data_IF_159677754907
#
_entry.id   IF_159677754907
#
_cell.length_a   1.000
_cell.length_b   1.000
_cell.length_c   1.000
_cell.angle_alpha   90.00
_cell.angle_beta   90.00
_cell.angle_gamma   90.00
#
_symmetry.space_group_name_H-M   'P 1'
#
loop_
_entity.id
_entity.type
_entity.pdbx_description
1 polymer ?
#
# COMPACT_ATOMS: atom_id res chain seq x y z
N UNK A 1 31.45 7.42 12.88
CA UNK A 1 30.06 7.13 12.08
C UNK A 1 29.97 5.74 12.41
N UNK A 2 28.57 5.10 12.64
CA UNK A 2 28.11 3.88 13.27
C UNK A 2 26.40 3.75 12.69
N UNK A 3 25.79 2.55 12.24
CA UNK A 3 24.26 2.19 12.11
C UNK A 3 23.20 2.73 13.46
N UNK A 4 23.89 3.01 14.48
CA UNK A 4 22.97 3.58 15.40
C UNK A 4 22.25 4.82 15.19
N UNK A 5 23.91 5.33 14.70
CA UNK A 5 23.55 7.30 14.55
C UNK A 5 22.70 7.05 13.22
N UNK A 6 23.30 6.46 12.53
CA UNK A 6 22.25 6.44 11.00
C UNK A 6 20.65 6.14 11.13
N UNK A 7 20.47 5.08 12.09
CA UNK A 7 19.09 4.74 12.18
C UNK A 7 18.55 5.88 13.08
N UNK A 8 19.10 6.91 14.34
CA UNK A 8 18.49 7.68 14.88
C UNK A 8 18.40 8.44 13.61
N UNK A 9 19.46 8.84 13.03
CA UNK A 9 19.03 10.37 12.14
C UNK A 9 17.60 10.31 11.09
N UNK A 10 17.42 8.82 10.88
CA UNK A 10 16.67 8.37 9.73
C UNK A 10 14.83 8.41 10.43
N UNK A 11 14.99 7.83 11.91
CA UNK A 11 13.73 8.22 12.59
C UNK A 11 13.73 8.98 13.18
N UNK A 12 14.64 10.20 13.39
CA UNK A 12 14.53 11.86 13.76
C UNK A 12 13.86 12.28 12.47
N UNK A 13 13.88 12.27 11.39
CA UNK A 13 12.67 12.45 10.06
C UNK A 13 11.28 12.14 10.44
N UNK A 14 11.33 10.95 10.39
CA UNK A 14 10.13 10.03 10.47
C UNK A 14 9.21 10.10 11.99
N UNK A 15 9.58 10.77 12.93
CA UNK A 15 9.31 10.97 14.37
C UNK A 15 9.00 12.78 13.95
N UNK A 16 8.91 13.22 12.88
CA UNK A 16 8.56 15.22 12.84
C UNK A 16 9.80 15.65 13.53
N UNK A 17 10.96 15.00 13.88
CA UNK A 17 11.41 15.78 14.77
C UNK A 17 11.54 15.89 16.31
N UNK A 18 10.92 14.85 16.70
CA UNK A 18 10.34 15.06 18.14
C UNK A 18 11.02 13.48 18.72
N UNK A 19 12.33 14.58 19.06
CA UNK A 19 13.68 13.29 20.07
C UNK A 19 13.35 12.98 20.79
N UNK A 20 11.95 12.79 21.72
CA UNK A 20 11.32 11.95 22.92
C UNK A 20 10.74 10.23 22.00
N UNK A 21 10.19 10.74 21.19
CA UNK A 21 9.11 9.78 20.22
C UNK A 21 10.15 9.19 19.59
N UNK A 22 11.79 9.86 18.84
CA UNK A 22 12.53 8.62 18.65
C UNK A 22 13.45 7.95 19.31
N UNK A 23 13.65 8.80 21.07
CA UNK A 23 13.62 7.90 21.94
C UNK A 23 13.60 6.66 22.19
N UNK A 24 11.96 6.55 22.18
CA UNK A 24 11.00 5.34 22.40
C UNK A 24 11.01 4.34 21.49
N UNK A 25 10.67 5.03 20.00
CA UNK A 25 10.55 4.17 18.82
C UNK A 25 12.20 3.23 19.06
N UNK A 26 13.08 3.67 19.46
CA UNK A 26 14.38 3.02 19.43
C UNK A 26 15.29 2.39 20.71
N UNK A 27 14.20 2.50 21.58
CA UNK A 27 14.60 1.62 22.70
C UNK A 27 15.62 2.91 23.84
N UNK A 28 15.60 4.15 23.28
CA UNK A 28 16.75 4.71 24.01
C UNK A 28 16.28 5.94 24.86
N UNK A 29 17.10 6.76 25.33
CA UNK A 29 16.64 8.37 26.14
C UNK A 29 17.20 9.23 25.00
N UNK A 30 16.12 10.77 25.09
CA UNK A 30 16.03 11.44 24.33
C UNK A 30 17.47 12.00 24.42
N UNK A 31 18.13 12.17 25.57
CA UNK A 31 19.42 12.86 25.67
C UNK A 31 20.55 11.92 24.74
N UNK A 32 20.27 10.67 24.76
CA UNK A 32 21.07 9.50 23.96
C UNK A 32 21.22 10.11 22.74
N UNK A 33 19.55 10.04 22.06
CA UNK A 33 19.38 10.30 20.81
C UNK A 33 20.15 11.85 20.36
N UNK A 34 20.05 12.89 21.37
CA UNK A 34 20.38 14.00 20.91
C UNK A 34 21.94 14.02 21.32
N UNK A 35 22.46 13.29 22.14
CA UNK A 35 23.86 12.66 21.62
C UNK A 35 24.40 12.33 20.87
N UNK A 36 24.08 11.77 19.95
CA UNK A 36 24.44 10.60 18.71
C UNK A 36 24.25 11.51 17.53
N UNK A 37 23.43 12.24 17.32
CA UNK A 37 23.05 13.47 16.34
C UNK A 37 24.17 14.17 16.65
N UNK A 38 24.58 14.77 17.72
CA UNK A 38 25.91 15.63 17.82
C UNK A 38 26.84 15.40 17.38
N UNK A 39 27.26 14.28 18.19
CA UNK A 39 28.78 13.41 18.17
C UNK A 39 28.44 12.88 16.51
N UNK A 40 27.71 12.82 15.54
CA UNK A 40 27.63 12.46 14.26
C UNK A 40 27.91 13.86 13.34
N UNK A 41 27.24 14.88 13.58
CA UNK A 41 27.40 16.49 13.06
C UNK A 41 28.80 16.98 13.39
N UNK A 42 29.46 16.49 14.22
CA UNK A 42 30.49 16.83 15.12
C UNK A 42 32.21 15.98 14.34
N UNK A 43 31.68 15.30 13.87
CA UNK A 43 32.15 14.08 13.00
C UNK A 43 32.27 14.44 11.26
N UNK A 44 31.20 14.81 11.06
CA UNK A 44 31.06 14.85 9.50
C UNK A 44 31.13 16.32 9.16
N UNK A 45 31.45 17.20 10.18
CA UNK A 45 31.94 18.75 10.30
C UNK A 45 30.88 19.80 9.67
N UNK A 46 29.52 18.80 9.88
CA UNK A 46 28.28 19.55 9.39
C UNK A 46 26.85 19.56 10.24
N UNK A 47 26.12 20.57 10.15
CA UNK A 47 24.82 20.66 10.83
C UNK A 47 24.11 19.72 9.88
N UNK A 48 23.02 18.64 10.49
CA UNK A 48 22.14 18.05 9.76
C UNK A 48 20.69 18.62 10.18
N UNK A 49 20.60 19.10 11.14
CA UNK A 49 19.51 19.60 11.40
C UNK A 49 19.14 21.30 11.47
N UNK A 50 18.19 21.46 11.19
CA UNK A 50 17.84 23.20 11.48
C UNK A 50 17.17 23.01 13.44
N UNK A 51 17.87 23.79 13.91
CA UNK A 51 17.74 24.06 15.46
C UNK A 51 16.78 25.37 15.75
N UNK A 52 16.05 25.31 16.66
CA UNK A 52 15.25 26.51 16.99
C UNK A 52 15.16 26.59 18.83
N UNK A 53 16.48 27.37 19.22
CA UNK A 53 16.40 26.81 20.55
C UNK A 53 17.02 25.32 21.04
N UNK A 54 16.16 24.84 21.40
CA UNK A 54 16.90 23.42 21.83
C UNK A 54 15.70 22.34 20.98
N UNK A 55 15.29 22.85 20.32
CA UNK A 55 14.22 22.00 19.35
C UNK A 55 14.62 21.72 18.12
N UNK A 56 14.65 20.44 17.82
CA UNK A 56 14.90 20.56 15.86
C UNK A 56 13.51 20.79 15.11
N UNK A 57 13.49 21.20 13.95
CA UNK A 57 12.56 21.83 13.14
C UNK A 57 12.78 21.12 11.58
N UNK A 58 13.76 20.83 11.40
CA UNK A 58 13.38 20.44 9.70
C UNK A 58 15.25 19.90 9.88
N UNK A 59 15.47 20.03 7.92
CA UNK A 59 17.35 19.36 7.56
C UNK A 59 17.35 20.44 6.89
N UNK A 60 18.78 20.57 7.07
CA UNK A 60 19.86 21.38 6.35
C UNK A 60 20.03 21.07 5.48
N UNK A 61 20.37 21.93 3.97
CA UNK A 61 20.56 21.00 2.58
C UNK A 61 21.90 19.81 3.09
N UNK A 62 22.80 19.64 3.61
CA UNK A 62 23.38 18.64 3.63
C UNK A 62 22.72 17.90 4.64
N UNK A 63 21.94 17.91 5.72
CA UNK A 63 21.01 16.72 5.93
C UNK A 63 19.87 15.90 5.32
N UNK A 64 19.11 16.74 4.14
CA UNK A 64 18.49 16.12 3.13
C UNK A 64 19.26 15.21 2.43
N UNK A 65 20.56 15.71 2.08
CA UNK A 65 21.20 14.40 0.90
C UNK A 65 21.61 13.64 1.63
N UNK A 66 22.30 13.67 2.95
CA UNK A 66 22.60 12.63 3.87
C UNK A 66 21.52 11.65 4.21
N UNK A 67 20.40 11.69 4.35
CA UNK A 67 19.35 11.20 4.68
C UNK A 67 19.31 10.19 3.67
N UNK A 68 18.99 10.57 2.22
CA UNK A 68 18.62 9.77 1.17
C UNK A 68 19.73 9.00 0.74
N UNK A 69 21.39 9.21 1.58
CA UNK A 69 22.35 8.06 1.71
C UNK A 69 22.03 7.27 2.95
N UNK A 70 21.52 7.89 4.03
CA UNK A 70 21.31 6.64 5.28
C UNK A 70 19.94 6.58 4.81
N UNK A 71 19.06 6.33 4.43
CA UNK A 71 17.73 5.38 4.27
C UNK A 71 18.51 3.94 3.41
N UNK A 72 19.31 4.18 1.99
CA UNK A 72 20.03 3.65 1.02
C UNK A 72 20.92 1.85 1.46
N UNK A 73 22.09 3.16 3.04
CA UNK A 73 23.08 1.94 3.24
C UNK A 73 22.22 1.05 4.73
N UNK A 74 20.94 1.73 5.05
CA UNK A 74 20.37 1.26 5.98
C UNK A 74 19.56 -0.17 5.60
N UNK A 75 18.81 0.17 4.16
CA UNK A 75 18.38 -0.91 2.89
C UNK A 75 19.31 -2.07 2.84
N UNK A 76 20.59 -1.72 2.23
CA UNK A 76 21.42 -2.51 2.20
C UNK A 76 21.97 -3.22 3.19
N UNK A 77 22.04 -3.05 4.38
CA UNK A 77 22.62 -3.56 5.49
C UNK A 77 21.24 -4.15 5.70
N UNK A 78 20.11 -4.04 5.92
CA UNK A 78 18.50 -4.99 5.72
C UNK A 78 19.10 -6.46 4.64
N UNK A 79 19.66 -5.96 3.51
CA UNK A 79 19.53 -6.96 2.11
C UNK A 79 20.89 -7.86 2.61
N UNK A 80 22.21 -7.20 3.20
CA UNK A 80 22.72 -8.42 3.65
C UNK A 80 21.96 -9.20 4.50
N UNK A 81 21.54 -9.00 5.31
CA UNK A 81 20.61 -10.25 6.17
C UNK A 81 19.48 -11.09 5.76
N UNK A 82 19.02 -10.83 4.44
CA UNK A 82 18.04 -11.42 3.84
C UNK A 82 18.60 -12.19 3.10
N UNK A 83 20.22 -11.74 2.20
CA UNK A 83 20.75 -12.67 1.87
C UNK A 83 21.30 -13.89 2.29
N UNK A 84 21.78 -13.53 3.60
CA UNK A 84 22.65 -14.63 4.70
C UNK A 84 21.33 -15.54 4.58
N UNK A 85 20.48 -14.90 5.09
CA UNK A 85 18.99 -15.44 5.21
C UNK A 85 18.62 -16.76 4.04
N UNK A 86 18.67 -16.43 3.00
CA UNK A 86 18.31 -16.88 2.13
C UNK A 86 19.22 -18.31 2.01
N UNK A 87 20.25 -18.03 2.29
CA UNK A 87 21.54 -19.24 1.67
C UNK A 87 20.92 -20.21 3.18
N UNK A 88 21.16 -19.26 4.15
CA UNK A 88 21.09 -20.38 5.63
C UNK A 88 19.39 -21.24 5.77
N UNK A 89 18.28 -20.56 5.72
CA UNK A 89 16.67 -21.27 5.30
C UNK A 89 16.39 -20.80 4.65
N UNK A 90 16.35 -21.52 3.39
CA UNK A 90 15.89 -21.23 2.50
C UNK A 90 14.25 -20.98 2.16
N UNK A 91 14.22 -21.91 2.92
CA UNK A 91 12.39 -22.61 2.65
C UNK A 91 11.59 -21.59 3.97
N UNK A 92 12.89 -20.99 5.16
CA UNK A 92 11.94 -20.86 6.23
C UNK A 92 12.12 -19.30 6.42
N UNK A 93 11.23 -18.39 7.48
CA UNK A 93 10.88 -17.09 7.44
C UNK A 93 10.04 -16.57 7.67
N UNK A 94 10.08 -15.13 7.21
CA UNK A 94 8.34 -13.86 6.78
C UNK A 94 8.86 -13.57 6.06
N UNK A 95 7.43 -13.45 4.92
CA UNK A 95 6.86 -12.40 4.11
C UNK A 95 5.89 -11.89 4.35
N UNK A 96 6.23 -10.30 4.88
CA UNK A 96 5.06 -9.28 5.40
C UNK A 96 4.96 -8.16 3.88
N UNK A 97 3.62 -8.44 4.07
CA UNK A 97 2.40 -7.98 2.79
C UNK A 97 1.58 -7.12 2.86
N UNK A 98 1.81 -5.54 2.55
CA UNK A 98 0.81 -4.83 3.23
C UNK A 98 0.24 -4.29 1.97
N UNK A 99 -1.39 -4.49 2.50
CA UNK A 99 -2.16 -4.35 1.14
C UNK A 99 -3.97 -3.71 1.98
N UNK A 100 -4.90 -3.53 0.96
CA UNK A 100 -5.87 -2.89 1.36
C UNK A 100 -6.90 -3.98 2.08
N UNK A 101 -8.33 -3.84 2.77
CA UNK A 101 -9.04 -4.69 2.70
C UNK A 101 -9.64 -5.58 1.46
N UNK A 102 -9.85 -5.20 0.56
CA UNK A 102 -10.61 -5.61 -0.38
C UNK A 102 -9.64 -6.68 -1.32
N UNK A 103 -8.24 -6.58 -1.75
CA UNK A 103 -7.34 -7.13 -2.05
C UNK A 103 -7.43 -8.65 -0.94
N UNK A 104 -6.96 -8.18 0.29
CA UNK A 104 -7.15 -9.33 1.21
C UNK A 104 -8.14 -10.18 1.26
N UNK A 105 -9.09 -9.87 0.88
CA UNK A 105 -10.21 -10.35 1.53
C UNK A 105 -10.89 -11.17 -0.47
N UNK A 106 -10.86 -10.52 -1.12
CA UNK A 106 -11.03 -10.75 -2.33
C UNK A 106 -10.02 -11.13 -3.57
N UNK A 107 -8.93 -11.05 -3.47
CA UNK A 107 -7.87 -11.25 -4.56
C UNK A 107 -6.80 -12.24 -3.75
N UNK A 108 -6.08 -12.33 -2.71
CA UNK A 108 -5.11 -12.59 -2.39
C UNK A 108 -5.05 -14.21 -2.05
N UNK A 109 -6.55 -14.59 -1.07
CA UNK A 109 -6.91 -15.73 -0.48
C UNK A 109 -6.41 -17.05 -1.15
N UNK A 110 -7.00 -17.08 -2.44
CA UNK A 110 -5.86 -18.25 -3.25
C UNK A 110 -4.95 -18.29 -3.88
N UNK A 111 -4.16 -16.94 -3.92
CA UNK A 111 -2.92 -16.97 -3.79
C UNK A 111 -2.11 -17.00 -2.42
N UNK A 112 -2.46 -17.00 -1.27
CA UNK A 112 -2.31 -17.13 -0.05
C UNK A 112 -1.92 -18.86 0.09
N UNK A 113 -3.00 -19.54 -0.31
CA UNK A 113 -3.71 -20.84 -0.26
C UNK A 113 -2.38 -21.72 -0.80
N UNK A 114 -2.22 -21.06 -2.42
CA UNK A 114 -1.15 -21.97 -3.01
C UNK A 114 0.28 -21.60 -2.00
N UNK A 115 0.16 -20.60 -2.07
CA UNK A 115 2.17 -20.38 -1.22
C UNK A 115 2.11 -20.59 0.03
N UNK A 116 1.09 -21.36 0.62
CA UNK A 116 1.04 -21.82 2.01
C UNK A 116 1.32 -23.64 1.47
N UNK A 117 0.75 -23.96 0.75
CA UNK A 117 1.39 -25.26 0.32
C UNK A 117 2.42 -25.40 -0.35
N UNK A 118 3.55 -24.50 -0.99
CA UNK A 118 4.86 -24.16 -1.52
C UNK A 118 5.71 -24.55 -0.39
N UNK A 119 5.25 -22.94 0.69
CA UNK A 119 6.32 -22.94 1.77
C UNK A 119 5.68 -22.86 3.31
N UNK A 120 5.44 -23.72 3.56
CA UNK A 120 4.66 -24.25 4.67
C UNK A 120 5.12 -23.58 6.06
N UNK A 121 6.38 -23.43 5.96
CA UNK A 121 7.53 -22.57 7.05
C UNK A 121 7.58 -21.17 7.21
N UNK A 122 7.10 -20.93 6.01
CA UNK A 122 7.07 -18.82 5.76
C UNK A 122 6.32 -18.68 6.60
N UNK A 123 6.41 -17.86 7.28
CA UNK A 123 5.25 -17.11 8.08
C UNK A 123 4.69 -15.90 7.18
N UNK A 124 3.72 -15.76 6.63
CA UNK A 124 3.15 -15.09 6.22
C UNK A 124 2.17 -13.74 7.03
N UNK A 125 2.72 -12.73 6.79
CA UNK A 125 2.21 -11.50 7.81
C UNK A 125 1.16 -10.64 6.90
N UNK A 126 -0.26 -10.47 6.59
CA UNK A 126 -0.85 -9.34 5.86
C UNK A 126 -0.87 -8.12 6.95
N UNK A 127 -0.47 -7.27 6.48
CA UNK A 127 -0.69 -5.78 6.80
C UNK A 127 -1.98 -4.97 6.22
N UNK A 128 -3.23 -4.99 6.91
CA UNK A 128 -4.30 -4.40 6.11
C UNK A 128 -4.38 -2.82 6.49
N UNK A 129 -4.21 -1.93 5.60
CA UNK A 129 -4.60 -0.58 5.67
C UNK A 129 -5.21 0.37 4.58
N UNK A 130 -5.06 1.25 4.40
CA UNK A 130 -5.08 2.38 3.30
C UNK A 130 -3.97 2.09 2.47
N UNK A 131 -4.29 2.16 0.89
CA UNK A 131 -3.16 2.55 -0.20
C UNK A 131 -1.92 3.44 0.25
N UNK A 132 -2.17 4.61 1.11
CA UNK A 132 -1.05 5.24 1.98
C UNK A 132 -0.05 4.78 3.08
N UNK A 133 -1.26 3.87 3.68
CA UNK A 133 -0.37 3.02 4.68
C UNK A 133 0.75 1.86 3.89
N UNK A 134 -0.24 0.87 2.96
CA UNK A 134 0.49 0.42 2.34
C UNK A 134 2.11 0.98 1.35
N UNK A 135 2.06 2.28 1.03
CA UNK A 135 2.67 2.96 0.43
C UNK A 135 3.88 3.07 1.60
N UNK A 136 3.46 3.64 2.52
CA UNK A 136 4.38 3.99 3.90
C UNK A 136 5.23 2.77 4.33
N UNK A 137 5.03 1.37 4.34
CA UNK A 137 5.15 0.59 5.05
C UNK A 137 6.18 -0.44 4.15
N UNK A 138 5.78 0.09 2.74
CA UNK A 138 7.05 -0.50 1.83
C UNK A 138 8.36 0.49 1.44
N UNK A 139 8.25 1.92 2.07
CA UNK A 139 9.37 2.95 1.74
C UNK A 139 9.82 2.33 2.79
N UNK A 140 9.29 2.55 4.59
CA UNK A 140 9.96 2.02 5.49
C UNK A 140 10.78 0.81 5.64
N UNK A 141 10.26 0.02 4.57
CA UNK A 141 11.15 -1.45 4.11
C UNK A 141 10.57 -2.87 6.01
N UNK A 142 8.93 -1.85 6.13
CA UNK A 142 8.56 -3.12 7.12
C UNK A 142 7.32 -4.02 6.28
N UNK A 143 7.29 -4.03 5.09
CA UNK A 143 6.78 -4.58 4.27
C UNK A 143 7.76 -5.22 3.46
N UNK A 144 7.18 -6.77 2.76
CA UNK A 144 8.39 -6.83 1.18
C UNK A 144 7.32 -7.12 0.09
N UNK A 145 6.08 -6.64 0.18
CA UNK A 145 5.59 -6.37 -1.05
C UNK A 145 3.92 -5.70 -0.59
N UNK A 146 3.73 -4.96 -1.65
CA UNK A 146 2.38 -3.89 -1.02
C UNK A 146 1.38 -4.40 -2.27
N UNK A 147 0.29 -4.62 -2.45
CA UNK A 147 -0.82 -4.51 -3.37
C UNK A 147 -2.04 -3.67 -3.31
N UNK A 148 -1.98 -2.69 -4.09
CA UNK A 148 -3.26 -1.84 -4.05
C UNK A 148 -3.78 -1.19 -5.24
N UNK A 149 -4.66 -0.34 -5.44
CA UNK A 149 -4.64 -0.02 -6.98
C UNK A 149 -4.32 1.33 -6.79
N UNK A 150 -4.32 2.16 -5.63
CA UNK A 150 -3.88 3.80 -5.30
C UNK A 150 -2.70 4.15 -5.04
N UNK A 151 -2.12 4.99 -4.99
CA UNK A 151 -0.59 5.29 -4.18
C UNK A 151 0.36 5.22 -4.53
N UNK A 152 0.48 4.02 -5.15
CA UNK A 152 1.57 2.59 -5.52
C UNK A 152 2.49 3.23 -7.06
N UNK A 153 1.80 4.15 -7.55
CA UNK A 153 2.18 3.84 -9.37
C UNK A 153 2.60 5.09 -9.23
N UNK A 154 3.24 5.91 -8.66
CA UNK A 154 3.97 7.70 -9.38
C UNK A 154 4.77 7.71 -8.19
N UNK A 155 5.43 6.67 -7.19
CA UNK A 155 5.85 6.35 -6.44
C UNK A 155 7.68 6.05 -7.20
N UNK A 156 8.48 6.89 -7.41
CA UNK A 156 9.97 6.45 -8.08
C UNK A 156 10.41 5.51 -7.49
N UNK A 157 10.91 4.90 -5.79
CA UNK A 157 10.95 4.25 -4.91
C UNK A 157 10.73 3.24 -5.22
N UNK A 158 9.10 2.62 -6.16
CA UNK A 158 8.68 1.42 -5.88
C UNK A 158 9.17 0.87 -7.38
N UNK A 159 9.50 -0.38 -7.58
CA UNK A 159 8.72 -0.90 -8.83
C UNK A 159 7.70 -1.64 -8.74
N UNK A 160 6.50 -1.36 -9.55
CA UNK A 160 5.26 -1.52 -9.53
C UNK A 160 4.99 -2.38 -10.49
N UNK A 161 4.19 -3.18 -10.31
CA UNK A 161 3.50 -4.62 -11.46
C UNK A 161 2.14 -4.29 -11.82
N UNK A 162 1.88 -4.30 -12.84
CA UNK A 162 -0.08 -4.61 -13.16
C UNK A 162 -0.04 -6.11 -12.31
N UNK A 163 -1.29 -6.73 -11.51
CA UNK A 163 -1.78 -7.78 -10.77
C UNK A 163 -2.90 -8.27 -11.94
N UNK A 164 -4.14 -7.38 -11.66
CA UNK A 164 -5.36 -7.12 -12.65
C UNK A 164 -6.17 -6.16 -12.85
N UNK A 165 -6.95 -6.10 -13.50
CA UNK A 165 -7.82 -5.40 -14.03
C UNK A 165 -9.57 -5.20 -13.54
N UNK A 166 -10.34 -4.54 -13.07
CA UNK A 166 -11.60 -4.70 -12.52
C UNK A 166 -12.49 -3.10 -12.80
N UNK A 167 -13.59 -3.32 -12.77
CA UNK A 167 -14.35 -2.66 -12.81
C UNK A 167 -15.30 -1.95 -11.77
N UNK A 168 -15.90 -0.77 -11.65
CA UNK A 168 -17.25 -1.22 -10.60
C UNK A 168 -18.52 -1.45 -10.98
N UNK A 169 -19.51 -1.54 -10.10
CA UNK A 169 -20.64 -2.58 -10.27
C UNK A 169 -21.33 -1.62 -8.98
N UNK A 170 -22.87 -1.87 -9.46
CA UNK A 170 -23.83 -1.03 -8.88
C UNK A 170 -24.41 -2.56 -7.41
N UNK A 171 -24.56 -2.70 -6.63
CA UNK A 171 -25.05 -3.24 -5.82
C UNK A 171 -26.55 -2.31 -5.13
N UNK A 172 -27.45 -3.59 -5.48
CA UNK A 172 -28.78 -3.30 -4.74
C UNK A 172 -29.57 -4.56 -4.27
N UNK A 173 -30.37 -4.00 -3.00
CA UNK A 173 -31.29 -4.94 -2.88
C UNK A 173 -32.20 -6.15 -3.99
N UNK A 174 -32.23 -7.28 -3.46
CA UNK A 174 -33.13 -8.45 -4.24
C UNK A 174 -34.36 -7.67 -4.63
N UNK A 175 -34.54 -7.36 -5.98
CA UNK A 175 -35.51 -6.66 -6.47
C UNK A 175 -36.04 -5.32 -6.74
N UNK A 176 -34.87 -4.26 -6.54
CA UNK A 176 -34.47 -2.83 -6.30
C UNK A 176 -34.87 -2.89 -7.84
N UNK A 177 -36.13 -1.52 -8.12
CA UNK A 177 -36.51 -1.67 -9.25
C UNK A 177 -35.28 -0.67 -10.70
N UNK A 178 -34.07 -0.39 -9.85
CA UNK A 178 -32.88 -0.40 -10.98
C UNK A 178 -32.26 -1.41 -11.47
N UNK A 179 -32.58 -2.75 -10.94
CA UNK A 179 -32.42 -4.18 -11.81
C UNK A 179 -32.78 -4.10 -13.12
N UNK A 180 -34.44 -3.58 -13.57
CA UNK A 180 -34.97 -3.33 -14.33
C UNK A 180 -34.47 -2.39 -15.60
N UNK A 181 -33.99 -1.41 -14.85
CA UNK A 181 -33.34 -0.15 -15.98
C UNK A 181 -32.26 -0.81 -16.75
N UNK A 182 -32.65 -1.54 -17.75
CA UNK A 182 -31.21 -1.84 -18.66
C UNK A 182 -31.34 -1.49 -20.03
N UNK A 183 -30.38 -0.59 -20.56
CA UNK A 183 -28.64 -0.47 -20.09
C UNK A 183 -28.95 0.70 -18.70
N UNK A 184 -27.88 0.13 -17.58
CA UNK A 184 -27.90 1.50 -16.26
C UNK A 184 -27.13 2.27 -17.27
N UNK A 185 -27.52 3.55 -16.65
CA UNK A 185 -27.41 5.05 -16.98
C UNK A 185 -26.42 5.66 -15.23
N UNK A 186 -25.76 6.89 -15.60
CA UNK A 186 -25.30 7.33 -14.39
C UNK A 186 -26.45 8.70 -13.51
N UNK A 187 -27.53 8.85 -14.92
CA UNK A 187 -28.28 9.56 -13.88
C UNK A 187 -29.73 8.84 -13.15
N UNK A 188 -29.14 7.11 -13.67
CA UNK A 188 -30.79 6.90 -13.02
C UNK A 188 -29.99 6.13 -11.71
N UNK A 189 -29.05 5.90 -11.90
CA UNK A 189 -27.77 5.57 -10.35
C UNK A 189 -28.10 6.69 -9.01
N UNK A 190 -27.72 7.90 -10.08
CA UNK A 190 -27.77 9.34 -9.28
C UNK A 190 -29.27 9.85 -8.78
N UNK A 191 -30.61 8.99 -9.16
CA UNK A 191 -31.10 9.32 -8.61
C UNK A 191 -31.43 8.28 -7.52
N UNK A 192 -30.80 8.20 -6.56
CA UNK A 192 -30.75 7.05 -5.65
C UNK A 192 -29.87 7.67 -4.82
N UNK A 193 -29.95 6.86 -3.11
CA UNK A 193 -28.82 7.46 -2.27
C UNK A 193 -27.92 6.43 -2.59
N UNK A 194 -26.81 6.91 -2.74
CA UNK A 194 -25.59 5.73 -2.57
C UNK A 194 -24.32 5.64 -1.48
N UNK A 195 -24.11 4.77 -1.52
CA UNK A 195 -23.40 3.90 -0.57
C UNK A 195 -21.92 3.58 -1.16
N UNK A 196 -20.91 4.25 -0.72
CA UNK A 196 -19.85 3.64 -1.72
C UNK A 196 -18.55 3.78 -1.09
N UNK A 197 -17.09 3.88 -0.97
CA UNK A 197 -15.89 3.50 -0.71
C UNK A 197 -15.47 5.30 -0.04
N UNK A 198 -14.93 4.72 0.87
CA UNK A 198 -14.10 6.27 1.69
C UNK A 198 -13.32 7.03 0.40
N UNK A 199 -13.22 8.15 0.67
CA UNK A 199 -12.09 9.24 -0.54
C UNK A 199 -10.71 8.32 -0.26
N UNK A 200 -9.93 8.25 -1.11
CA UNK A 200 -8.93 7.88 -1.30
C UNK A 200 -8.81 6.11 -1.58
N UNK A 201 -9.76 5.23 -1.33
CA UNK A 201 -10.08 3.69 -1.33
C UNK A 201 -10.26 3.52 -2.71
N UNK A 202 -9.94 2.56 -3.13
CA UNK A 202 -11.09 1.16 -4.33
C UNK A 202 -11.56 1.99 -5.43
N UNK A 203 -10.79 2.68 -5.90
CA UNK A 203 -11.00 3.78 -7.24
C UNK A 203 -12.04 4.50 -6.86
N UNK A 204 -12.57 5.24 -5.57
CA UNK A 204 -13.10 6.11 -5.41
C UNK A 204 -13.38 7.43 -6.22
N UNK A 205 -12.38 8.17 -6.80
CA UNK A 205 -11.97 9.23 -7.43
C UNK A 205 -12.25 8.71 -8.77
N UNK A 206 -12.48 7.42 -9.27
CA UNK A 206 -13.21 7.13 -10.43
C UNK A 206 -14.12 7.51 -10.21
N UNK A 207 -15.12 7.11 -9.18
CA UNK A 207 -16.88 7.02 -9.21
C UNK A 207 -16.88 8.79 -9.29
N UNK A 208 -16.11 9.69 -8.52
CA UNK A 208 -16.39 10.73 -8.02
C UNK A 208 -16.07 11.52 -9.58
N UNK A 209 -14.75 10.99 -10.41
CA UNK A 209 -14.82 11.93 -12.00
C UNK A 209 -15.79 11.39 -12.88
N UNK A 210 -16.56 10.42 -12.48
CA UNK A 210 -17.30 9.72 -13.65
C UNK A 210 -18.76 10.65 -13.77
N UNK A 211 -19.04 11.16 -12.32
CA UNK A 211 -20.09 11.83 -11.96
C UNK A 211 -19.96 13.13 -12.38
N UNK A 212 -19.09 13.62 -12.06
CA UNK A 212 -18.64 14.95 -12.84
C UNK A 212 -18.24 15.12 -13.80
N UNK A 213 -18.23 14.48 -14.59
CA UNK A 213 -17.95 14.49 -15.86
C UNK A 213 -19.28 14.38 -16.74
N UNK A 214 -20.37 13.73 -16.21
CA UNK A 214 -21.09 13.48 -16.31
C UNK A 214 -22.34 14.85 -16.11
N UNK A 215 -21.87 15.73 -15.33
CA UNK A 215 -22.35 16.97 -14.63
C UNK A 215 -23.90 16.76 -13.45
N UNK A 216 -23.31 15.15 -12.73
CA UNK A 216 -24.39 14.89 -11.64
C UNK A 216 -23.58 14.95 -10.15
N UNK A 217 -24.67 15.28 -9.69
CA UNK A 217 -23.89 15.35 -8.08
C UNK A 217 -24.95 14.56 -7.19
N UNK A 218 -24.54 13.11 -7.00
CA UNK A 218 -24.86 12.01 -6.45
C UNK A 218 -24.94 12.14 -4.95
N UNK A 219 -26.20 11.92 -3.98
CA UNK A 219 -26.40 12.20 -2.52
C UNK A 219 -25.51 10.43 -2.49
N UNK A 220 -24.00 11.00 -1.82
CA UNK A 220 -23.39 9.82 -1.33
C UNK A 220 -23.93 10.04 0.43
N UNK A 221 -24.71 9.24 0.52
CA UNK A 221 -25.32 9.50 2.19
C UNK A 221 -24.39 8.39 3.22
N UNK A 222 -23.38 7.55 2.73
CA UNK A 222 -22.71 6.83 3.48
C UNK A 222 -21.03 6.94 2.45
N UNK A 223 -19.98 6.60 3.60
CA UNK A 223 -18.81 6.34 3.10
C UNK A 223 -18.24 5.05 4.24
N UNK A 224 -17.67 4.22 3.68
CA UNK A 224 -17.25 2.82 3.91
C UNK A 224 -15.75 2.52 3.40
N UNK A 225 -14.72 1.94 4.44
CA UNK A 225 -13.69 1.60 3.58
C UNK A 225 -13.23 0.35 3.02
N UNK A 226 -14.40 -0.92 3.06
CA UNK A 226 -14.45 -2.46 2.32
C UNK A 226 -16.27 -2.19 2.10
N UNK A 227 -16.12 -3.19 0.98
CA UNK A 227 -17.19 -3.61 0.29
C UNK A 227 -18.29 -4.48 1.01
N UNK A 228 -17.72 -4.84 2.46
CA UNK A 228 -18.59 -6.21 2.79
C UNK A 228 -19.52 -5.39 4.26
N UNK A 229 -18.83 -4.01 4.42
CA UNK A 229 -19.95 -2.70 5.21
C UNK A 229 -20.78 -1.87 3.86
N UNK A 230 -20.47 -1.81 2.81
CA UNK A 230 -21.09 -0.84 1.72
C UNK A 230 -22.53 -2.24 1.87
N UNK A 231 -22.08 -3.75 1.14
CA UNK A 231 -23.09 -4.28 0.97
C UNK A 231 -24.14 -4.34 2.54
N UNK A 232 -23.76 -4.66 3.49
CA UNK A 232 -24.65 -4.65 4.70
C UNK A 232 -25.61 -3.52 4.97
N UNK A 233 -24.83 -2.02 4.69
CA UNK A 233 -25.86 -0.98 4.62
C UNK A 233 -27.02 -0.62 3.49
N UNK A 234 -26.32 -1.56 2.27
CA UNK A 234 -27.61 -1.47 0.84
C UNK A 234 -28.39 -2.66 1.71
N UNK A 235 -28.18 -3.69 2.14
CA UNK A 235 -29.12 -5.38 2.67
C UNK A 235 -30.21 -4.31 3.79
N UNK A 236 -29.79 -3.08 4.19
CA UNK A 236 -30.62 -2.44 5.11
C UNK A 236 -31.52 -1.23 4.46
N UNK A 237 -31.53 -1.49 3.05
CA UNK A 237 -31.96 -0.44 2.45
C UNK A 237 -31.83 1.03 2.35
N UNK A 238 -30.51 1.34 3.24
CA UNK A 238 -30.34 2.76 3.30
C UNK A 238 -29.96 3.44 2.04
N UNK A 239 -29.68 2.54 0.84
CA UNK A 239 -29.33 3.49 -0.39
C UNK A 239 -28.44 1.99 -1.35
N UNK A 240 -28.28 2.49 -2.51
CA UNK A 240 -27.77 1.15 -3.80
C UNK A 240 -26.26 1.52 -3.17
N UNK A 241 -25.34 0.41 -3.40
CA UNK A 241 -23.80 0.36 -3.48
C UNK A 241 -23.15 0.72 -4.79
N UNK A 242 -21.89 1.36 -4.89
CA UNK A 242 -21.02 1.15 -5.71
C UNK A 242 -19.67 0.40 -5.36
N UNK A 243 -19.54 -0.70 -5.68
CA UNK A 243 -18.44 -1.68 -5.64
C UNK A 243 -17.59 -2.28 -6.28
N UNK A 244 -16.17 -2.86 -6.19
CA UNK A 244 -15.45 -3.39 -6.79
C UNK A 244 -16.07 -4.32 -7.45
N UNK A 245 -16.52 -4.96 -9.23
CA UNK A 245 -17.48 -6.31 -9.07
C UNK A 245 -16.87 -7.47 -8.46
N UNK A 246 -15.52 -7.77 -8.73
CA UNK A 246 -15.03 -8.84 -7.17
C UNK A 246 -15.48 -8.85 -6.11
N UNK A 247 -15.66 -7.86 -5.32
CA UNK A 247 -16.01 -8.13 -4.01
C UNK A 247 -17.89 -8.49 -4.01
N UNK A 248 -18.22 -8.91 -4.87
CA UNK A 248 -19.39 -9.68 -4.93
C UNK A 248 -19.87 -11.05 -4.94
N UNK A 249 -20.20 -11.52 -4.03
CA UNK A 249 -20.62 -13.36 -4.33
C UNK A 249 -21.95 -13.67 -3.98
N UNK A 250 -22.30 -13.94 -5.25
CA UNK A 250 -23.91 -14.68 -5.29
C UNK A 250 -24.47 -15.92 -4.18
N UNK A 251 -23.29 -16.38 -3.78
CA UNK A 251 -23.63 -17.35 -2.88
C UNK A 251 -23.66 -16.80 -1.24
N UNK A 252 -23.06 -15.58 -0.63
CA UNK A 252 -22.92 -15.05 0.00
C UNK A 252 -23.97 -13.70 0.54
N UNK A 253 -24.26 -13.37 -0.73
CA UNK A 253 -24.91 -11.54 -1.01
C UNK A 253 -26.29 -11.86 -1.36
N UNK A 254 -26.94 -13.28 -0.62
CA UNK A 254 -28.10 -13.87 -1.28
C UNK A 254 -29.16 -12.25 -1.53
N UNK A 255 -29.30 -11.53 -0.28
CA UNK A 255 -30.58 -11.35 -0.25
C UNK A 255 -29.95 -9.38 -1.73
N UNK A 256 -28.70 -9.54 -2.31
CA UNK A 256 -28.36 -8.34 -3.05
C UNK A 256 -28.49 -8.61 -4.32
N UNK A 257 -28.29 -7.81 -5.32
CA UNK A 257 -28.41 -8.15 -6.61
C UNK A 257 -26.81 -6.89 -7.35
N UNK A 258 -26.01 -7.92 -8.14
CA UNK A 258 -25.11 -6.99 -8.62
C UNK A 258 -25.40 -6.52 -10.21
N UNK A 259 -25.26 -5.51 -10.85
CA UNK A 259 -25.80 -4.66 -12.00
C UNK A 259 -24.65 -4.30 -12.38
N UNK A 260 -24.67 -4.91 -13.59
CA UNK A 260 -23.05 -4.65 -14.24
C UNK A 260 -23.26 -3.25 -14.83
N UNK A 261 -21.84 -2.06 -14.35
CA UNK A 261 -21.65 -1.03 -14.93
C UNK A 261 -20.29 -0.80 -15.75
N UNK A 262 -20.03 -1.74 -15.98
CA UNK A 262 -18.31 -1.79 -16.71
C UNK A 262 -18.47 -1.09 -17.75
N UNK A 263 -19.31 -0.72 -18.62
CA UNK A 263 -19.54 0.53 -19.75
C UNK A 263 -19.87 2.33 -19.27
N UNK A 264 -19.79 2.22 -17.77
CA UNK A 264 -20.19 3.52 -17.24
C UNK A 264 -18.44 3.60 -16.30
N UNK A 265 -17.93 3.13 -15.67
CA UNK A 265 -16.77 3.78 -14.94
C UNK A 265 -15.74 2.56 -15.83
N UNK A 266 -14.54 3.72 -15.34
CA UNK A 266 -13.17 3.61 -15.94
C UNK A 266 -12.90 2.04 -15.26
N UNK A 267 -12.16 1.46 -16.30
CA UNK A 267 -11.16 0.30 -15.31
C UNK A 267 -10.26 0.47 -14.44
N UNK A 268 -10.58 0.00 -13.00
CA UNK A 268 -8.70 0.32 -12.06
C UNK A 268 -7.96 -1.28 -12.37
N UNK A 269 -6.71 -0.52 -11.98
CA UNK A 269 -5.91 -1.44 -12.20
C UNK A 269 -5.34 -1.84 -10.73
N UNK A 270 -5.19 -2.80 -10.23
CA UNK A 270 -4.76 -3.33 -8.92
C UNK A 270 -2.92 -3.40 -9.33
N UNK A 271 -1.97 -2.98 -8.08
CA UNK A 271 -0.45 -3.18 -8.62
C UNK A 271 -0.39 -3.87 -7.50
N UNK A 272 1.04 -4.72 -7.58
CA UNK A 272 1.72 -5.22 -7.03
C UNK A 272 3.47 -4.29 -6.87
N UNK A 273 3.63 -3.88 -5.73
CA UNK A 273 4.89 -3.36 -5.56
C UNK A 273 5.81 -3.29 -4.64
N UNK A 274 6.99 -3.20 -5.10
CA UNK A 274 8.16 -3.76 -4.05
C UNK A 274 9.57 -2.46 -3.99
N UNK A 275 9.82 -2.03 -3.01
CA UNK A 275 10.73 -1.10 -2.97
C UNK A 275 12.16 -1.41 -3.93
N UNK A 276 12.68 -0.27 -4.45
CA UNK A 276 13.47 -0.79 -5.32
C UNK A 276 14.87 -0.63 -4.48
N UNK A 277 15.97 -1.47 -4.88
CA UNK A 277 17.49 -2.41 -3.87
C UNK A 277 16.94 -2.85 -3.24
N UNK A 278 15.10 -3.33 -2.75
CA UNK A 278 15.43 -4.40 -1.58
C UNK A 278 15.52 -6.09 -2.45
N UNK A 279 16.43 -6.71 -1.42
CA UNK A 279 16.53 -7.92 -1.90
C UNK A 279 15.39 -8.91 -1.90
N UNK A 280 14.73 -9.18 -2.50
CA UNK A 280 13.79 -10.11 -2.22
C UNK A 280 14.52 -11.97 -2.24
N UNK A 281 13.53 -12.74 -1.27
CA UNK A 281 13.94 -13.60 -1.17
C UNK A 281 13.27 -14.36 -2.10
N UNK A 282 13.52 -15.85 -2.37
CA UNK A 282 12.75 -17.06 -3.57
C UNK A 282 11.44 -16.91 -3.21
N UNK A 283 11.38 -17.48 -1.90
CA UNK A 283 9.61 -17.07 -1.57
C UNK A 283 8.74 -15.93 -2.24
N UNK A 284 9.45 -14.83 -2.11
CA UNK A 284 8.81 -13.36 -2.05
C UNK A 284 8.54 -13.75 -3.78
N UNK A 285 9.37 -13.51 -4.83
CA UNK A 285 9.31 -13.89 -5.98
C UNK A 285 8.22 -15.20 -6.43
N UNK A 286 8.12 -15.77 -5.83
CA UNK A 286 7.19 -17.33 -5.92
C UNK A 286 5.68 -16.26 -5.69
N UNK A 287 5.77 -15.64 -4.28
CA UNK A 287 4.18 -15.23 -4.03
C UNK A 287 3.87 -14.11 -5.21
N UNK A 288 5.06 -13.20 -5.98
CA UNK A 288 4.59 -12.78 -6.79
C UNK A 288 4.07 -13.32 -8.06
N UNK A 289 4.79 -13.90 -8.98
CA UNK A 289 4.47 -15.38 -9.80
C UNK A 289 3.22 -16.06 -9.29
N UNK A 290 2.78 -16.65 -8.25
CA UNK A 290 1.43 -17.17 -8.17
C UNK A 290 0.46 -16.13 -7.97
N UNK A 291 0.61 -14.31 -7.62
CA UNK A 291 -0.42 -13.50 -8.07
C UNK A 291 -0.74 -13.26 -9.50
N UNK A 292 0.66 -13.24 -10.25
CA UNK A 292 0.31 -12.83 -11.72
C UNK A 292 1.47 -13.83 -12.66
N UNK A 293 0.64 -14.77 -13.02
CA UNK A 293 2.04 -15.87 -13.85
C UNK A 293 2.91 -15.21 -15.01
N UNK A 294 2.49 -14.16 -15.10
CA UNK A 294 3.72 -13.07 -16.57
C UNK A 294 4.69 -12.80 -15.53
N UNK A 295 4.94 -12.26 -14.34
CA UNK A 295 5.83 -11.43 -13.38
C UNK A 295 6.93 -12.77 -12.92
N UNK A 296 7.49 -12.91 -14.18
CA UNK A 296 8.62 -14.26 -13.63
C UNK A 296 9.60 -13.58 -12.50
N UNK A 297 10.43 -14.37 -11.82
CA UNK A 297 11.61 -13.80 -11.47
C UNK A 297 12.32 -12.53 -12.36
N UNK A 298 12.97 -12.94 -13.31
CA UNK A 298 13.00 -12.21 -14.06
C UNK A 298 12.62 -10.92 -14.37
N UNK A 299 11.83 -10.64 -14.58
CA UNK A 299 10.81 -9.71 -15.05
C UNK A 299 10.91 -9.06 -13.75
N UNK A 300 10.78 -9.33 -12.58
CA UNK A 300 10.22 -8.72 -10.87
C UNK A 300 11.61 -7.73 -10.66
N UNK A 301 13.05 -8.75 -10.74
CA UNK A 301 14.45 -8.35 -10.47
C UNK A 301 14.69 -7.59 -11.62
N UNK A 302 14.31 -7.46 -12.92
CA UNK A 302 14.66 -6.39 -13.75
C UNK A 302 14.20 -4.82 -13.16
N UNK A 303 13.04 -4.68 -12.84
CA UNK A 303 12.27 -4.14 -12.27
C UNK A 303 12.79 -3.39 -10.73
N UNK A 304 13.12 -3.99 -9.91
CA UNK A 304 13.46 -3.63 -8.51
C UNK A 304 14.77 -3.01 -8.72
N UNK A 305 15.86 -3.62 -9.88
CA UNK A 305 17.27 -2.97 -9.52
C UNK A 305 16.67 -1.73 -9.89
N UNK A 306 17.51 -0.62 -8.73
CA UNK A 306 17.81 0.54 -9.44
C UNK A 306 18.20 1.23 -10.27
N UNK A 307 17.55 2.34 -10.73
CA UNK A 307 17.81 3.14 -12.21
C UNK A 307 19.37 3.40 -11.81
N UNK A 308 19.53 3.03 -13.16
CA UNK A 308 20.76 3.86 -13.66
C UNK A 308 21.60 5.30 -13.45
N UNK A 309 20.10 5.96 -13.33
CA UNK A 309 20.86 7.48 -12.91
C UNK A 309 21.48 7.34 -11.11
N UNK A 310 20.60 6.13 -10.51
CA UNK A 310 21.13 6.70 -8.72
C UNK A 310 22.16 6.16 -8.62
N UNK A 311 22.89 4.75 -9.43
CA UNK A 311 24.24 4.76 -8.88
C UNK A 311 25.29 5.31 -9.41
N UNK A 312 25.17 6.43 -9.89
CA UNK A 312 26.14 7.21 -10.34
C UNK A 312 26.41 8.61 -9.48
N UNK A 313 26.19 8.66 -8.77
CA UNK A 313 26.89 9.25 -7.50
C UNK A 313 27.76 9.15 -6.57
#
# INVERSE_FOLDING_TARGET
MNFQQLRIIRETVRQNFNLTEVGNALFTSQSGVSKHIKDLEDELGVELFVRKGKRLTGLTDPGRELVTIVERLLLDAKNIKHLAAQYANRDEGQLTIATTHTQARYALPRVVAEFRKAFPKVHLALHQGSPAETLALLLEGKADIGVATEALADEPELATFPFYAWHHAVVVPAGHPLAAAQPLNLRAIADYPIITYHEGFTGRARIDQTFAAAALDPDVVLSALDADVIKTYVELELGIGIIASGAFNEAKDRGLALLNADHLFPANVTRIAVRRGHYLRDFAYKFIELCAPTLTRSVVQSGVTPRAEEAAI
#
